data_IF_236399679466
#
_entry.id   IF_236399679466
#
_cell.length_a   1.000
_cell.length_b   1.000
_cell.length_c   1.000
_cell.angle_alpha   90.00
_cell.angle_beta   90.00
_cell.angle_gamma   90.00
#
_symmetry.space_group_name_H-M   'P 1'
#
loop_
_entity.id
_entity.type
_entity.pdbx_description
1 polymer ?
#
# COMPACT_ATOMS: atom_id res chain seq x y z
N UNK A 1 -43.57 24.88 25.77
CA UNK A 1 -44.32 24.26 26.51
C UNK A 1 -44.05 24.19 28.14
N UNK A 2 -43.07 23.95 28.67
CA UNK A 2 -42.78 23.86 29.90
C UNK A 2 -42.74 24.52 30.65
N UNK A 3 -42.34 26.26 30.44
CA UNK A 3 -42.84 27.26 30.95
C UNK A 3 -44.26 27.37 31.13
N UNK A 4 -45.26 27.20 30.30
CA UNK A 4 -46.57 27.52 30.65
C UNK A 4 -47.41 26.83 31.58
N UNK A 5 -46.60 25.30 31.72
CA UNK A 5 -47.20 24.16 32.81
C UNK A 5 -46.61 24.91 34.16
N UNK A 6 -45.75 25.70 34.14
CA UNK A 6 -45.40 25.64 35.56
C UNK A 6 -46.04 27.07 35.58
N UNK A 7 -46.13 28.02 34.97
CA UNK A 7 -47.13 29.50 35.00
C UNK A 7 -48.04 28.99 35.38
N UNK A 8 -49.12 27.93 35.41
CA UNK A 8 -49.90 27.59 35.32
C UNK A 8 -50.38 26.98 36.48
N UNK A 9 -49.58 25.51 37.04
CA UNK A 9 -49.36 25.41 38.27
C UNK A 9 -49.24 26.16 39.36
N UNK A 10 -48.28 26.97 38.79
CA UNK A 10 -48.04 28.35 40.10
C UNK A 10 -49.36 29.24 40.55
N UNK A 11 -50.12 29.62 39.36
CA UNK A 11 -51.66 30.03 39.14
C UNK A 11 -52.34 29.42 40.05
N UNK A 12 -52.77 27.87 39.52
CA UNK A 12 -52.84 27.16 40.50
C UNK A 12 -52.85 26.74 42.22
N UNK A 13 -51.73 26.92 42.29
CA UNK A 13 -51.31 26.88 44.11
C UNK A 13 -51.32 28.40 44.17
N UNK A 14 -51.62 29.62 43.87
CA UNK A 14 -51.82 31.01 44.41
C UNK A 14 -53.35 30.99 44.82
N UNK A 15 -54.32 30.25 43.57
CA UNK A 15 -55.64 30.48 43.97
C UNK A 15 -55.86 28.87 44.95
N UNK A 16 -55.13 28.15 45.26
CA UNK A 16 -55.80 27.45 46.07
C UNK A 16 -55.45 27.92 47.51
N UNK A 17 -54.10 28.71 47.42
CA UNK A 17 -53.55 29.67 49.20
C UNK A 17 -54.43 30.69 48.88
N UNK A 18 -55.06 31.20 48.71
CA UNK A 18 -55.84 32.20 48.82
C UNK A 18 -57.09 31.81 48.52
N UNK A 19 -57.95 30.85 48.68
CA UNK A 19 -59.24 30.17 49.03
C UNK A 19 -59.25 29.82 50.37
N UNK A 20 -57.77 29.07 50.67
CA UNK A 20 -57.67 28.70 51.95
C UNK A 20 -57.66 29.65 52.85
N UNK A 21 -56.43 30.68 52.65
CA UNK A 21 -56.60 31.79 53.60
C UNK A 21 -57.80 32.79 53.44
N UNK A 22 -58.79 32.77 52.77
CA UNK A 22 -59.87 33.77 52.74
C UNK A 22 -61.12 32.55 54.08
N UNK A 23 -60.86 31.25 54.15
CA UNK A 23 -61.24 30.69 55.10
C UNK A 23 -61.15 30.31 56.33
N UNK A 24 -59.93 30.86 56.52
CA UNK A 24 -59.44 30.34 58.03
C UNK A 24 -58.90 31.96 59.25
N UNK A 25 -59.70 31.97 60.08
CA UNK A 25 -59.85 32.67 61.09
C UNK A 25 -59.02 32.38 62.49
N UNK A 26 -58.41 31.38 62.31
CA UNK A 26 -57.44 31.21 63.52
C UNK A 26 -56.47 32.35 63.63
N UNK A 27 -56.20 32.69 65.24
CA UNK A 27 -55.26 33.87 65.56
C UNK A 27 -54.08 33.15 66.68
N UNK A 28 -53.22 33.45 66.40
CA UNK A 28 -51.73 33.18 67.25
C UNK A 28 -51.64 34.14 67.85
N UNK A 29 -51.96 34.00 69.26
CA UNK A 29 -51.62 34.91 70.45
C UNK A 29 -50.15 34.62 70.84
N UNK A 30 -48.80 35.25 71.15
CA UNK A 30 -47.76 35.24 71.10
C UNK A 30 -47.70 36.36 72.48
N UNK A 31 -47.13 35.94 73.39
CA UNK A 31 -46.82 36.49 74.99
C UNK A 31 -45.56 36.50 75.15
N UNK A 32 -45.37 38.42 75.09
CA UNK A 32 -44.27 38.72 75.34
C UNK A 32 -44.35 39.91 76.45
N UNK A 33 -44.06 39.34 78.04
CA UNK A 33 -44.42 40.39 79.06
C UNK A 33 -44.08 41.64 78.87
N UNK A 34 -44.81 42.79 79.16
CA UNK A 34 -45.61 43.13 79.11
C UNK A 34 -46.93 43.17 78.34
N UNK A 35 -46.39 42.59 76.76
CA UNK A 35 -47.25 42.62 75.60
C UNK A 35 -48.22 41.25 75.13
N UNK A 36 -48.97 41.67 74.95
CA UNK A 36 -50.01 40.57 74.19
C UNK A 36 -50.15 40.93 72.50
N UNK A 37 -49.91 39.95 71.65
CA UNK A 37 -49.46 40.28 70.14
C UNK A 37 -50.26 39.01 69.87
N UNK A 38 -51.73 39.27 69.10
CA UNK A 38 -52.54 38.26 68.36
C UNK A 38 -52.30 38.96 66.71
N UNK A 39 -51.68 37.66 66.16
CA UNK A 39 -51.37 37.84 65.07
C UNK A 39 -52.64 36.71 64.15
N UNK A 40 -52.47 37.37 63.27
CA UNK A 40 -54.01 36.08 62.21
C UNK A 40 -52.97 34.84 61.56
N UNK A 41 -53.44 33.71 61.72
CA UNK A 41 -52.50 32.52 61.37
C UNK A 41 -51.94 32.44 59.56
N UNK A 42 -52.66 33.34 59.26
CA UNK A 42 -52.65 33.75 57.68
C UNK A 42 -51.09 34.29 57.61
N UNK A 43 -50.98 35.62 58.85
CA UNK A 43 -49.78 36.70 58.60
C UNK A 43 -47.95 35.75 58.92
N UNK A 44 -48.56 34.64 60.56
CA UNK A 44 -47.88 34.06 60.92
C UNK A 44 -47.65 33.11 59.73
N UNK A 45 -48.39 31.82 58.55
CA UNK A 45 -47.63 31.42 57.90
C UNK A 45 -47.11 32.49 56.64
N UNK A 46 -47.07 33.30 56.14
CA UNK A 46 -46.61 34.16 55.29
C UNK A 46 -45.69 34.58 56.02
N UNK A 47 -45.22 34.64 57.14
CA UNK A 47 -43.72 35.30 57.62
C UNK A 47 -42.93 34.01 57.68
N UNK A 48 -43.54 32.90 58.26
CA UNK A 48 -42.97 31.60 58.09
C UNK A 48 -42.28 31.31 56.52
N UNK A 49 -43.54 31.58 55.78
CA UNK A 49 -42.82 31.24 54.42
C UNK A 49 -41.99 32.25 54.08
N UNK A 50 -42.10 33.32 54.06
CA UNK A 50 -40.96 34.43 53.29
C UNK A 50 -39.76 34.14 54.25
N UNK A 51 -39.84 33.99 55.29
CA UNK A 51 -38.32 33.24 56.22
C UNK A 51 -37.88 32.09 55.72
N UNK A 52 -38.49 31.15 55.52
CA UNK A 52 -38.07 30.22 54.57
C UNK A 52 -37.66 30.47 53.50
N UNK A 53 -38.25 31.35 52.60
CA UNK A 53 -38.05 31.41 51.13
C UNK A 53 -36.37 32.44 51.12
N UNK A 54 -36.22 33.64 51.93
CA UNK A 54 -34.76 34.40 52.57
C UNK A 54 -33.55 32.96 52.99
N UNK A 55 -34.16 31.77 53.45
CA UNK A 55 -33.06 30.98 54.22
C UNK A 55 -32.67 30.57 52.78
N UNK A 56 -33.68 29.70 52.61
CA UNK A 56 -33.29 29.23 50.80
C UNK A 56 -32.66 29.60 50.11
N UNK A 57 -32.36 31.06 49.75
CA UNK A 57 -32.09 32.16 48.75
C UNK A 57 -30.90 31.82 49.15
N UNK A 58 -31.01 32.58 50.79
CA UNK A 58 -29.30 32.60 51.29
C UNK A 58 -28.92 31.58 51.34
N UNK A 59 -28.70 30.52 51.18
CA UNK A 59 -28.04 29.05 51.75
C UNK A 59 -28.11 29.02 50.05
N UNK A 60 -29.11 29.01 48.79
CA UNK A 60 -28.40 28.89 47.47
C UNK A 60 -27.38 29.69 46.87
N UNK A 61 -27.29 31.25 47.59
CA UNK A 61 -26.66 31.97 47.02
C UNK A 61 -24.96 31.64 47.56
N UNK A 62 -24.73 31.51 48.78
CA UNK A 62 -23.85 30.39 49.68
C UNK A 62 -23.53 29.36 48.56
N UNK A 63 -24.11 28.37 48.57
CA UNK A 63 -23.68 27.18 47.68
C UNK A 63 -23.29 27.96 46.29
N UNK A 64 -23.74 28.97 45.82
CA UNK A 64 -23.29 29.19 44.41
C UNK A 64 -21.88 30.15 45.01
N UNK A 65 -21.56 31.33 45.59
CA UNK A 65 -20.17 31.27 45.78
C UNK A 65 -19.22 30.16 46.26
N UNK A 66 -19.30 29.30 46.52
CA UNK A 66 -18.79 28.04 47.13
C UNK A 66 -18.47 27.29 45.75
N UNK A 67 -19.19 27.36 45.16
CA UNK A 67 -18.77 26.53 43.54
C UNK A 67 -18.28 27.57 43.05
N UNK A 68 -18.14 28.68 42.76
CA UNK A 68 -17.63 29.33 41.54
C UNK A 68 -15.94 29.04 41.76
N UNK A 69 -15.25 28.76 42.46
CA UNK A 69 -13.90 28.60 42.11
C UNK A 69 -13.47 27.26 41.60
N UNK A 70 -14.50 26.46 41.61
CA UNK A 70 -14.38 24.70 41.08
C UNK A 70 -14.80 24.70 39.82
N UNK A 71 -16.11 25.59 39.51
CA UNK A 71 -16.07 26.02 38.57
C UNK A 71 -15.68 26.86 37.16
N UNK A 72 -14.73 27.77 37.81
CA UNK A 72 -13.93 28.51 37.24
C UNK A 72 -12.55 27.55 36.76
N UNK A 73 -12.16 26.68 37.73
CA UNK A 73 -11.25 25.84 37.73
C UNK A 73 -11.28 25.14 36.41
N UNK A 74 -12.53 24.11 36.19
CA UNK A 74 -13.12 23.52 35.10
C UNK A 74 -13.16 24.03 33.96
N UNK A 75 -13.34 25.55 33.99
CA UNK A 75 -13.32 26.16 32.97
C UNK A 75 -12.07 26.29 32.36
N UNK A 76 -11.54 26.66 32.97
CA UNK A 76 -9.63 27.60 32.51
C UNK A 76 -8.93 25.46 31.83
N UNK A 77 -9.38 24.87 32.24
CA UNK A 77 -8.96 23.64 32.09
C UNK A 77 -10.10 23.11 30.75
N UNK A 78 -11.40 23.53 30.39
CA UNK A 78 -11.49 22.89 29.57
C UNK A 78 -11.35 24.31 27.95
N UNK A 79 -10.56 25.39 28.48
CA UNK A 79 -10.32 26.47 27.69
C UNK A 79 -8.53 25.69 27.28
N UNK A 80 -8.01 24.94 28.27
CA UNK A 80 -6.67 24.78 27.76
C UNK A 80 -6.60 23.24 26.73
N UNK A 81 -7.77 22.53 27.18
CA UNK A 81 -7.92 21.74 26.45
C UNK A 81 -8.57 22.07 25.09
N UNK A 82 -9.44 22.78 25.11
CA UNK A 82 -9.63 23.34 23.59
C UNK A 82 -8.36 23.76 22.92
N UNK A 83 -7.53 25.05 23.40
CA UNK A 83 -5.95 24.92 22.70
C UNK A 83 -5.16 23.85 22.56
N UNK A 84 -5.25 23.32 23.42
CA UNK A 84 -4.36 22.08 22.82
C UNK A 84 -4.79 21.44 21.71
N UNK A 85 -5.94 21.02 21.52
CA UNK A 85 -6.80 20.48 20.33
C UNK A 85 -6.36 21.32 19.71
N UNK A 86 -6.77 22.60 19.84
CA UNK A 86 -6.54 23.56 18.30
C UNK A 86 -5.01 23.67 18.07
N UNK A 87 -4.38 23.46 18.91
CA UNK A 87 -2.90 23.12 18.04
C UNK A 87 -2.08 22.23 17.65
N UNK A 88 -2.69 21.04 17.86
CA UNK A 88 -2.77 19.35 16.81
C UNK A 88 -3.46 20.08 15.94
N UNK A 89 -4.50 20.76 15.89
CA UNK A 89 -5.59 20.89 14.23
C UNK A 89 -4.43 22.14 13.32
N UNK A 90 -3.97 22.85 13.83
CA UNK A 90 -3.34 23.73 12.89
C UNK A 90 -2.06 23.18 12.77
N UNK A 91 -1.28 22.52 13.44
CA UNK A 91 0.18 21.16 12.69
C UNK A 91 -0.67 20.69 11.88
N UNK A 92 -1.70 19.97 12.21
CA UNK A 92 -2.08 19.22 10.74
C UNK A 92 -2.43 19.78 9.37
N UNK A 93 -3.19 21.13 9.55
CA UNK A 93 -3.34 21.94 8.48
C UNK A 93 -2.21 22.80 8.18
N UNK A 94 -1.15 22.76 8.69
CA UNK A 94 0.24 23.92 8.12
C UNK A 94 0.99 22.59 7.74
N UNK A 95 0.91 21.51 8.13
CA UNK A 95 1.58 20.00 7.61
C UNK A 95 0.91 19.93 6.10
N UNK A 96 -0.05 19.70 5.77
CA UNK A 96 -1.36 19.87 4.74
C UNK A 96 -0.64 21.02 3.70
N UNK A 97 -0.88 22.05 3.98
CA UNK A 97 -0.48 23.37 3.88
C UNK A 97 0.77 23.49 2.86
N UNK A 98 1.84 21.94 3.10
CA UNK A 98 2.98 22.03 2.97
C UNK A 98 4.07 23.81 3.89
N UNK A 99 3.32 24.06 4.83
CA UNK A 99 4.30 24.95 5.73
C UNK A 99 5.18 23.93 6.95
N UNK A 100 5.79 23.19 6.51
CA UNK A 100 6.77 22.38 7.73
C UNK A 100 6.77 23.14 8.58
N UNK A 101 7.59 24.12 8.53
CA UNK A 101 8.23 24.82 10.13
C UNK A 101 7.20 25.62 10.66
N UNK A 102 6.32 26.31 10.64
CA UNK A 102 4.93 26.48 10.96
C UNK A 102 4.05 24.95 11.70
N UNK A 103 4.12 24.01 10.95
CA UNK A 103 3.86 22.84 11.53
C UNK A 103 4.39 22.20 12.69
N UNK A 104 5.74 22.18 12.67
CA UNK A 104 6.67 22.11 13.52
C UNK A 104 6.32 22.68 15.38
N UNK A 105 6.42 23.97 14.73
CA UNK A 105 6.25 24.50 15.60
C UNK A 105 4.69 24.38 16.65
N UNK A 106 3.81 24.07 15.72
CA UNK A 106 2.09 24.64 16.25
C UNK A 106 1.98 22.75 16.99
N UNK A 107 2.90 21.35 16.59
CA UNK A 107 2.64 20.31 17.04
C UNK A 107 4.12 20.48 18.34
N UNK A 108 5.37 21.18 18.49
CA UNK A 108 5.70 21.07 19.65
C UNK A 108 5.16 22.00 20.61
N UNK A 109 4.15 22.98 19.96
CA UNK A 109 3.31 23.92 21.05
C UNK A 109 2.24 23.17 21.60
N UNK A 110 1.42 22.11 21.02
CA UNK A 110 0.71 21.18 21.69
C UNK A 110 1.34 20.45 22.59
N UNK A 111 2.56 19.88 22.33
CA UNK A 111 3.43 19.19 23.66
C UNK A 111 3.77 19.73 24.57
N UNK A 112 3.96 21.42 24.89
CA UNK A 112 4.44 21.86 25.97
C UNK A 112 3.08 22.09 26.29
N UNK A 113 2.10 22.63 25.63
CA UNK A 113 0.28 22.78 26.53
C UNK A 113 0.13 21.23 27.05
N UNK A 114 0.33 19.75 26.10
CA UNK A 114 -0.10 18.99 27.10
C UNK A 114 0.86 18.25 28.48
N UNK A 115 1.99 19.00 28.40
CA UNK A 115 2.96 18.40 29.72
C UNK A 115 2.26 19.63 30.79
N UNK A 116 2.17 20.83 29.98
CA UNK A 116 1.47 22.02 31.31
C UNK A 116 0.29 21.33 31.80
N UNK A 117 -1.03 20.44 31.69
CA UNK A 117 -2.18 20.05 31.78
C UNK A 117 -2.06 18.84 32.47
N UNK A 118 -1.28 18.09 31.96
CA UNK A 118 -0.46 16.59 33.16
C UNK A 118 -0.07 17.29 34.25
N UNK A 119 0.89 18.33 34.25
CA UNK A 119 0.83 18.67 35.69
C UNK A 119 0.38 19.60 36.70
N UNK A 120 -1.02 19.23 36.30
CA UNK A 120 -2.71 20.25 36.95
C UNK A 120 -3.51 18.80 37.42
N UNK A 121 -2.76 17.66 37.17
CA UNK A 121 -3.41 16.92 37.38
C UNK A 121 -4.62 16.53 36.45
N UNK A 122 -5.09 17.09 35.36
CA UNK A 122 -5.98 17.00 34.47
C UNK A 122 -6.07 15.56 33.78
N UNK A 123 -6.85 14.85 34.71
CA UNK A 123 -6.98 13.44 33.74
C UNK A 123 -7.32 13.63 32.00
N UNK A 124 -6.83 14.18 31.09
CA UNK A 124 -7.12 13.79 29.75
C UNK A 124 -7.51 12.43 29.31
N UNK A 125 -8.57 11.82 28.77
CA UNK A 125 -8.80 10.67 28.30
C UNK A 125 -7.93 10.32 27.18
N UNK A 126 -7.40 11.12 26.27
CA UNK A 126 -6.25 11.10 25.38
C UNK A 126 -5.29 11.79 24.96
N UNK A 127 -4.69 12.01 26.56
CA UNK A 127 -3.43 12.79 26.56
C UNK A 127 -2.52 12.18 25.57
N UNK A 128 -2.09 10.69 25.67
CA UNK A 128 -1.56 9.98 25.10
C UNK A 128 -1.46 9.81 23.95
N UNK A 129 -2.88 9.81 23.28
CA UNK A 129 -2.81 9.69 22.12
C UNK A 129 -2.67 11.03 20.97
N UNK A 130 -2.96 12.33 22.25
CA UNK A 130 -2.61 13.77 21.31
C UNK A 130 -0.85 13.73 21.64
N UNK A 131 -0.28 13.03 22.71
CA UNK A 131 1.28 13.22 22.02
C UNK A 131 1.75 12.54 21.33
N UNK A 132 1.10 11.24 21.01
CA UNK A 132 1.91 10.58 19.67
C UNK A 132 1.59 11.40 18.39
N UNK A 133 0.26 11.87 18.17
CA UNK A 133 0.24 12.70 16.96
C UNK A 133 0.82 13.51 17.01
N UNK A 134 1.10 14.28 18.32
CA UNK A 134 2.04 15.40 18.34
C UNK A 134 3.31 15.17 17.73
N UNK A 135 3.98 14.22 18.66
CA UNK A 135 5.32 13.76 17.98
C UNK A 135 5.24 13.35 16.54
N UNK A 136 4.34 12.51 16.03
CA UNK A 136 4.46 12.17 14.12
C UNK A 136 4.10 13.68 14.03
N UNK A 137 3.43 14.55 13.79
CA UNK A 137 2.99 15.49 12.94
C UNK A 137 4.82 16.39 13.03
N UNK A 138 5.08 16.15 14.05
CA UNK A 138 6.49 16.99 14.29
C UNK A 138 7.73 16.39 14.15
N UNK A 139 7.43 14.71 13.53
CA UNK A 139 8.17 14.21 12.67
C UNK A 139 8.43 13.80 11.14
N UNK A 140 6.86 14.42 10.86
CA UNK A 140 6.75 14.53 9.48
C UNK A 140 7.41 15.60 8.99
N UNK A 141 6.96 16.86 9.88
CA UNK A 141 7.80 18.75 9.45
C UNK A 141 9.29 18.31 9.46
N UNK A 142 9.78 17.62 10.34
CA UNK A 142 11.29 17.30 10.37
C UNK A 142 11.60 16.26 9.29
N UNK A 143 11.03 15.38 8.29
CA UNK A 143 11.20 14.54 7.11
C UNK A 143 11.10 15.48 6.24
N UNK A 144 9.68 16.24 5.79
CA UNK A 144 9.52 17.44 5.09
C UNK A 144 11.29 18.43 5.11
N UNK A 145 11.83 18.85 5.87
CA UNK A 145 12.67 19.87 5.85
C UNK A 145 14.02 19.27 6.00
N UNK A 146 13.81 17.90 6.02
CA UNK A 146 15.41 17.06 5.65
C UNK A 146 16.25 17.35 7.12
N UNK A 147 15.55 17.41 8.60
CA UNK A 147 16.46 17.57 9.62
C UNK A 147 16.09 15.91 10.13
N UNK A 148 16.66 15.17 9.74
CA UNK A 148 16.72 13.67 10.08
C UNK A 148 17.06 13.41 11.86
N UNK A 149 17.89 14.34 12.60
CA UNK A 149 18.30 13.86 14.02
C UNK A 149 16.80 14.45 14.40
N UNK A 150 15.98 15.24 14.34
CA UNK A 150 14.83 15.95 15.28
C UNK A 150 13.61 14.53 14.52
N UNK A 151 13.64 14.67 12.97
CA UNK A 151 12.82 13.16 13.10
C UNK A 151 12.75 11.92 13.79
N UNK A 152 13.76 11.48 13.98
CA UNK A 152 14.23 10.46 14.60
C UNK A 152 14.02 10.48 16.31
N UNK A 153 14.43 11.90 16.68
CA UNK A 153 14.02 11.74 17.78
C UNK A 153 12.36 11.74 18.39
N UNK A 154 11.74 12.79 17.54
CA UNK A 154 10.59 12.57 17.54
C UNK A 154 9.75 11.07 17.57
N UNK A 155 10.05 10.38 16.50
CA UNK A 155 10.04 9.24 15.73
C UNK A 155 9.40 8.15 17.22
N UNK A 156 11.44 8.26 18.20
CA UNK A 156 11.63 7.60 19.22
C UNK A 156 10.22 7.62 20.17
N UNK A 157 10.11 8.96 20.38
CA UNK A 157 9.33 9.39 21.27
C UNK A 157 7.91 8.84 21.20
N UNK A 158 7.35 9.17 19.95
CA UNK A 158 6.00 8.32 19.09
C UNK A 158 5.70 7.25 19.65
N UNK A 159 7.39 6.03 19.06
CA UNK A 159 7.15 4.58 19.51
C UNK A 159 7.17 4.38 20.79
N UNK A 160 8.38 5.28 21.86
CA UNK A 160 7.77 4.99 23.56
C UNK A 160 6.31 5.21 23.84
N UNK A 161 5.96 6.43 23.56
CA UNK A 161 4.48 6.68 24.12
C UNK A 161 3.89 5.45 23.66
N UNK A 162 3.64 4.94 22.18
CA UNK A 162 2.85 4.09 21.54
C UNK A 162 2.79 2.87 22.61
N UNK A 163 4.21 2.35 23.25
CA UNK A 163 4.20 0.85 23.46
C UNK A 163 3.95 0.71 24.63
N UNK A 164 3.85 1.50 25.66
CA UNK A 164 3.29 1.45 26.40
C UNK A 164 1.54 1.00 26.78
N UNK A 165 1.57 0.22 26.89
CA UNK A 165 0.26 -0.71 27.51
C UNK A 165 -0.55 -0.42 28.32
N UNK A 166 -0.18 0.32 29.37
CA UNK A 166 -0.82 0.64 30.59
C UNK A 166 -1.93 2.10 30.19
N UNK A 167 -1.75 2.39 29.15
CA UNK A 167 -1.96 4.16 28.75
C UNK A 167 -3.36 3.71 27.41
N UNK A 168 -3.91 4.02 27.43
CA UNK A 168 -5.40 3.53 26.52
C UNK A 168 -4.84 4.05 25.00
N UNK A 169 -3.69 4.21 24.67
CA UNK A 169 -3.34 4.09 23.45
C UNK A 169 -4.00 4.08 22.15
N UNK A 170 -4.72 4.00 21.17
CA UNK A 170 -5.46 3.17 20.69
C UNK A 170 -4.60 2.47 19.48
N UNK A 171 -4.77 0.93 19.34
CA UNK A 171 -3.61 -0.48 18.57
C UNK A 171 -3.80 1.00 17.09
N UNK A 172 -4.51 1.54 16.21
CA UNK A 172 -4.46 2.10 15.15
C UNK A 172 -3.49 3.19 15.79
N UNK A 173 -3.56 4.09 16.46
CA UNK A 173 -2.19 4.78 16.84
C UNK A 173 -0.82 4.43 16.79
N UNK A 174 -0.83 3.34 17.18
CA UNK A 174 0.56 2.54 17.40
C UNK A 174 0.97 1.75 15.91
N UNK A 175 -0.07 1.29 15.26
CA UNK A 175 0.15 0.63 13.99
C UNK A 175 0.59 2.15 13.09
N UNK A 176 0.17 2.58 13.54
CA UNK A 176 0.14 4.14 12.15
C UNK A 176 1.54 4.98 12.56
N UNK A 177 2.44 4.64 14.16
CA UNK A 177 4.14 5.02 14.04
C UNK A 177 4.84 4.14 13.34
N UNK A 178 4.16 2.67 13.95
CA UNK A 178 5.30 1.56 12.74
C UNK A 178 5.09 1.76 11.44
N UNK A 179 3.88 2.03 11.00
CA UNK A 179 3.64 2.08 9.89
C UNK A 179 4.96 3.24 9.54
N UNK A 180 4.61 4.71 9.52
CA UNK A 180 5.60 5.60 9.56
C UNK A 180 6.91 5.25 9.87
N UNK A 181 7.53 5.00 10.71
CA UNK A 181 8.85 4.34 11.05
C UNK A 181 9.44 3.23 10.04
N UNK A 182 8.67 2.38 9.23
CA UNK A 182 9.10 1.21 8.33
C UNK A 182 9.20 2.24 7.15
N UNK A 183 8.04 3.45 6.68
CA UNK A 183 8.58 4.06 5.61
C UNK A 183 9.62 5.07 5.36
N UNK A 184 9.95 5.75 6.43
CA UNK A 184 11.17 6.43 6.84
C UNK A 184 12.27 5.63 6.32
N UNK A 185 12.27 4.67 7.09
CA UNK A 185 13.83 3.59 6.93
C UNK A 185 14.03 3.43 5.70
N UNK A 186 12.86 3.22 5.08
CA UNK A 186 13.25 2.91 3.70
C UNK A 186 13.32 3.86 2.80
N UNK A 187 12.89 5.29 3.12
CA UNK A 187 13.73 6.16 2.48
C UNK A 187 14.76 6.70 2.70
N UNK A 188 15.28 6.00 3.88
CA UNK A 188 16.95 5.92 4.22
C UNK A 188 17.28 4.87 3.61
N UNK A 189 16.78 4.40 2.98
CA UNK A 189 17.47 3.16 2.37
C UNK A 189 18.31 2.26 2.63
N UNK A 190 17.34 2.55 4.00
CA UNK A 190 17.61 0.71 4.92
C UNK A 190 16.31 -0.34 4.69
N UNK A 191 16.33 -1.16 3.56
CA UNK A 191 15.07 -1.93 3.49
C UNK A 191 15.03 -3.30 4.54
N UNK A 192 16.23 -2.98 5.15
CA UNK A 192 16.38 -4.12 6.45
C UNK A 192 15.17 -3.85 7.57
N UNK A 193 15.78 -2.50 8.41
CA UNK A 193 15.12 -1.90 9.31
C UNK A 193 13.85 -1.75 8.80
N UNK A 194 12.90 -1.94 7.55
CA UNK A 194 11.77 -1.39 7.00
C UNK A 194 11.03 -3.15 7.09
N UNK A 195 11.30 -3.82 6.86
CA UNK A 195 11.04 -5.25 6.64
C UNK A 195 11.30 -5.32 8.08
N UNK A 196 11.61 -5.38 8.93
CA UNK A 196 12.02 -6.16 10.39
C UNK A 196 10.62 -4.83 11.03
N UNK A 197 10.49 -3.38 11.04
CA UNK A 197 9.35 -3.04 11.48
C UNK A 197 8.32 -3.52 11.08
N UNK A 198 7.87 -3.62 9.58
CA UNK A 198 6.88 -4.51 9.53
C UNK A 198 6.33 -5.47 9.93
N UNK A 199 7.50 -6.66 10.41
CA UNK A 199 7.02 -8.17 10.55
C UNK A 199 6.21 -7.63 12.17
N UNK A 200 6.98 -6.52 12.88
CA UNK A 200 6.64 -6.28 14.19
C UNK A 200 4.74 -5.92 14.52
N UNK A 201 4.24 -6.09 12.97
CA UNK A 201 3.06 -5.49 13.17
C UNK A 201 2.21 -6.48 13.24
N UNK A 202 0.68 -6.40 13.35
CA UNK A 202 -0.16 -7.67 13.86
C UNK A 202 -0.67 -8.02 11.76
N UNK A 203 -0.60 -9.19 12.14
CA UNK A 203 -1.17 -9.93 10.66
C UNK A 203 -1.79 -9.03 9.73
N UNK A 204 -3.08 -8.56 10.25
CA UNK A 204 -3.91 -7.73 9.73
C UNK A 204 -3.77 -6.78 9.01
N UNK A 205 -2.77 -5.75 9.57
CA UNK A 205 -2.22 -4.86 9.15
C UNK A 205 -1.49 -4.87 8.58
N UNK A 206 0.13 -6.12 8.30
CA UNK A 206 0.59 -6.34 7.31
C UNK A 206 -0.11 -6.50 6.12
N UNK A 207 -0.97 -7.09 5.87
CA UNK A 207 -1.89 -7.24 4.61
C UNK A 207 -2.30 -6.27 3.77
N UNK A 208 -2.58 -4.75 5.02
CA UNK A 208 -3.09 -3.60 4.73
C UNK A 208 -2.39 -3.04 3.27
N UNK A 209 -3.03 -2.68 2.19
CA UNK A 209 -2.10 -2.26 0.91
C UNK A 209 -0.85 -1.28 0.94
N UNK A 210 -1.08 -0.66 2.35
CA UNK A 210 0.16 0.48 2.46
C UNK A 210 1.28 -0.71 2.98
N UNK A 211 1.16 -1.18 3.96
CA UNK A 211 2.02 -2.07 4.53
C UNK A 211 2.58 -3.19 3.60
N UNK A 212 1.65 -3.39 2.63
CA UNK A 212 2.73 -4.46 1.25
C UNK A 212 3.27 -3.46 0.10
N UNK A 213 2.36 -2.27 -0.19
CA UNK A 213 3.62 -1.26 -0.99
C UNK A 213 4.88 -1.09 0.13
N UNK A 214 5.03 -0.98 0.85
CA UNK A 214 6.01 -0.83 1.85
C UNK A 214 7.17 -1.96 1.43
N UNK A 215 6.91 -3.24 1.95
CA UNK A 215 7.24 -4.59 1.97
C UNK A 215 7.67 -4.95 0.55
N UNK A 216 6.94 -5.06 -0.71
CA UNK A 216 7.39 -4.92 -2.16
C UNK A 216 8.47 -4.19 -2.37
N UNK A 217 8.54 -2.74 -1.91
CA UNK A 217 9.17 -1.63 -2.47
C UNK A 217 10.86 -2.21 -1.44
N UNK A 218 10.62 -2.43 -0.23
CA UNK A 218 12.28 -2.91 0.66
C UNK A 218 12.33 -4.38 -0.26
N UNK A 219 11.26 -4.99 -0.07
CA UNK A 219 12.28 -6.94 -0.65
C UNK A 219 12.96 -6.58 -1.97
N UNK A 220 12.49 -6.04 -2.89
CA UNK A 220 13.22 -5.22 -4.37
C UNK A 220 14.57 -4.51 -4.03
N UNK A 221 14.55 -3.78 -3.09
CA UNK A 221 15.53 -2.71 -2.44
C UNK A 221 16.77 -3.76 -2.10
N UNK A 222 16.27 -4.93 -1.44
CA UNK A 222 17.36 -5.82 -0.74
C UNK A 222 17.49 -7.39 -1.85
N UNK A 223 16.81 -7.28 -3.38
CA UNK A 223 17.15 -8.47 -3.59
C UNK A 223 16.11 -9.84 -3.53
N UNK A 224 15.60 -9.34 -2.41
CA UNK A 224 14.81 -10.83 -2.10
C UNK A 224 13.41 -11.01 -2.80
N UNK A 225 13.35 -11.48 -4.15
CA UNK A 225 12.61 -11.75 -5.32
C UNK A 225 11.60 -12.09 -5.42
N UNK A 226 11.90 -13.65 -4.61
CA UNK A 226 10.62 -14.15 -4.08
C UNK A 226 9.89 -13.48 -3.58
N UNK A 227 9.88 -13.04 -2.37
CA UNK A 227 9.31 -11.98 -1.54
C UNK A 227 8.63 -11.09 -2.06
N UNK A 228 8.99 -10.02 -2.93
CA UNK A 228 8.41 -9.26 -3.86
C UNK A 228 7.73 -9.75 -4.72
N UNK A 229 7.72 -10.66 -5.19
CA UNK A 229 6.59 -11.56 -5.98
C UNK A 229 5.58 -11.86 -5.60
N UNK A 230 5.73 -12.76 -4.10
CA UNK A 230 4.49 -13.02 -3.22
C UNK A 230 3.81 -11.87 -2.61
N UNK A 231 4.74 -10.68 -2.53
CA UNK A 231 3.73 -9.32 -1.71
C UNK A 231 3.17 -8.69 -3.68
N UNK A 232 3.44 -8.46 -4.46
CA UNK A 232 2.77 -8.04 -5.81
C UNK A 232 1.73 -9.03 -6.07
N UNK A 233 1.58 -10.38 -5.99
CA UNK A 233 0.49 -11.53 -6.11
C UNK A 233 -0.84 -10.69 -4.96
N UNK A 234 -0.18 -10.82 -4.10
CA UNK A 234 -1.27 -9.94 -2.57
C UNK A 234 -1.53 -8.44 -3.21
N UNK A 235 -0.67 -7.47 -3.83
CA UNK A 235 -1.38 -5.99 -4.26
C UNK A 235 -2.09 -6.78 -5.43
N UNK A 236 -2.11 -6.81 -6.29
CA UNK A 236 -2.92 -7.17 -7.72
C UNK A 236 -4.01 -7.82 -7.10
N UNK A 237 -4.40 -9.08 -6.28
CA UNK A 237 -5.40 -9.60 -5.58
C UNK A 237 -6.24 -8.65 -5.15
N UNK A 238 -5.93 -7.55 -3.83
CA UNK A 238 -5.80 -6.43 -3.60
C UNK A 238 -6.34 -5.04 -4.46
N UNK A 239 -6.38 -5.51 -5.92
CA UNK A 239 -6.52 -4.42 -6.89
C UNK A 239 -6.08 -3.09 -6.55
N UNK A 240 -4.94 -3.22 -6.02
CA UNK A 240 -3.74 -1.94 -5.27
C UNK A 240 -3.50 -1.35 -6.72
N UNK A 241 -3.43 -2.00 -7.70
CA UNK A 241 -2.84 -1.80 -9.31
C UNK A 241 -3.74 -1.87 -10.28
N UNK A 242 -3.65 -1.38 -11.40
CA UNK A 242 -4.33 -1.27 -12.49
C UNK A 242 -3.96 -2.77 -12.89
N UNK A 243 -4.97 -3.72 -13.23
CA UNK A 243 -4.56 -5.05 -14.12
C UNK A 243 -3.23 -4.95 -14.96
N UNK A 244 -2.73 -4.14 -16.16
CA UNK A 244 -2.23 -4.04 -16.99
C UNK A 244 -0.72 -3.76 -15.81
N UNK A 245 -0.54 -2.46 -15.32
CA UNK A 245 0.15 -2.18 -14.42
C UNK A 245 0.80 -3.83 -13.38
N UNK A 246 -0.07 -4.27 -12.64
CA UNK A 246 0.00 -5.60 -11.80
C UNK A 246 0.49 -6.92 -12.90
N UNK A 247 0.19 -6.97 -13.96
CA UNK A 247 0.60 -8.13 -14.66
C UNK A 247 1.94 -7.47 -15.33
N UNK A 248 2.40 -6.37 -15.34
CA UNK A 248 3.95 -5.60 -15.49
C UNK A 248 4.62 -5.83 -14.56
N UNK A 249 4.27 -5.73 -13.32
CA UNK A 249 4.95 -5.72 -12.31
C UNK A 249 5.33 -7.14 -11.89
N UNK A 250 4.42 -8.27 -12.15
CA UNK A 250 4.42 -9.82 -11.21
C UNK A 250 5.07 -10.30 -12.76
N UNK A 251 5.28 -9.74 -13.98
CA UNK A 251 6.02 -10.33 -14.97
C UNK A 251 7.42 -10.06 -14.53
N UNK A 252 7.58 -9.00 -14.22
CA UNK A 252 8.75 -8.26 -14.43
C UNK A 252 9.68 -9.06 -12.69
N UNK A 253 9.06 -8.91 -11.73
CA UNK A 253 9.61 -10.04 -10.83
C UNK A 253 9.49 -11.60 -11.10
N UNK A 254 8.77 -12.04 -11.72
CA UNK A 254 9.02 -13.36 -12.05
C UNK A 254 10.60 -13.28 -13.05
N UNK A 255 10.75 -12.72 -14.04
CA UNK A 255 12.07 -12.82 -14.67
C UNK A 255 12.80 -12.41 -14.08
N UNK A 256 12.95 -11.77 -13.15
CA UNK A 256 13.82 -11.20 -12.19
C UNK A 256 14.82 -12.17 -11.42
N UNK A 257 13.30 -13.68 -10.95
CA UNK A 257 13.62 -14.57 -9.82
C UNK A 257 14.17 -15.64 -10.66
N UNK A 258 14.02 -15.70 -12.10
CA UNK A 258 14.26 -16.57 -13.07
C UNK A 258 15.86 -15.96 -13.45
N UNK A 259 16.11 -15.32 -13.87
CA UNK A 259 17.53 -14.15 -13.64
C UNK A 259 18.85 -14.60 -12.63
N UNK A 260 17.65 -14.61 -11.50
CA UNK A 260 19.11 -14.86 -10.09
C UNK A 260 19.53 -16.47 -10.09
N UNK A 261 18.50 -17.29 -10.80
CA UNK A 261 19.47 -18.89 -11.05
C UNK A 261 20.69 -18.69 -11.97
N UNK A 262 21.54 -19.64 -10.66
CA UNK A 262 23.19 -19.33 -11.95
C UNK A 262 23.51 -20.89 -12.11
N UNK A 263 22.35 -22.06 -12.13
CA UNK A 263 22.49 -23.15 -11.97
C UNK A 263 20.89 -24.01 -12.64
N UNK A 264 20.50 -24.99 -13.45
CA UNK A 264 19.82 -25.43 -13.65
C UNK A 264 18.66 -26.30 -12.57
N UNK A 265 19.16 -26.50 -11.34
CA UNK A 265 18.30 -26.88 -10.46
C UNK A 265 17.72 -25.70 -10.04
N UNK A 266 18.86 -24.82 -9.41
CA UNK A 266 18.37 -23.71 -9.28
C UNK A 266 16.79 -22.70 -10.03
N UNK A 267 17.49 -23.19 -11.65
CA UNK A 267 16.07 -22.23 -12.84
C UNK A 267 14.84 -23.20 -12.40
N UNK A 268 15.12 -24.55 -12.02
CA UNK A 268 14.00 -25.55 -12.15
C UNK A 268 13.23 -25.15 -10.72
N UNK A 269 13.72 -25.08 -9.75
CA UNK A 269 12.70 -24.67 -8.13
C UNK A 269 12.53 -23.23 -8.27
N UNK A 270 13.37 -21.94 -9.28
CA UNK A 270 12.60 -20.76 -9.22
C UNK A 270 11.44 -20.61 -10.26
N UNK A 271 11.20 -22.00 -11.52
CA UNK A 271 9.96 -22.01 -12.11
C UNK A 271 8.81 -22.60 -11.66
N UNK A 272 9.37 -23.34 -10.45
CA UNK A 272 8.60 -23.97 -9.46
C UNK A 272 7.28 -23.22 -8.70
N UNK A 273 8.27 -21.98 -8.11
CA UNK A 273 7.77 -21.04 -7.37
C UNK A 273 6.85 -20.48 -7.91
N UNK A 274 6.61 -20.12 -9.45
CA UNK A 274 5.53 -19.46 -10.45
C UNK A 274 4.45 -19.93 -10.50
N UNK A 275 2.81 -19.21 -10.25
CA UNK A 275 2.10 -19.86 -10.58
C UNK A 275 1.60 -19.93 -12.18
N UNK A 276 0.29 -21.00 -12.09
CA UNK A 276 0.21 -21.22 -13.62
C UNK A 276 -0.12 -20.29 -14.92
N UNK A 277 -0.61 -18.95 -13.89
CA UNK A 277 -0.63 -17.83 -14.89
C UNK A 277 0.39 -16.80 -15.14
N UNK A 278 1.37 -17.07 -14.79
CA UNK A 278 2.98 -16.42 -14.66
C UNK A 278 3.67 -17.07 -15.88
N UNK A 279 3.59 -18.61 -15.62
CA UNK A 279 4.20 -19.49 -16.55
C UNK A 279 3.57 -19.63 -18.32
N UNK A 280 2.67 -19.18 -17.43
CA UNK A 280 1.82 -19.12 -18.84
C UNK A 280 2.00 -17.71 -20.35
N UNK A 281 2.80 -16.95 -19.34
CA UNK A 281 3.14 -15.42 -20.15
C UNK A 281 4.66 -15.65 -20.97
N UNK A 282 4.31 -15.73 -21.94
CA UNK A 282 4.71 -15.91 -23.35
C UNK A 282 6.83 -15.23 -22.91
N UNK A 283 6.44 -14.15 -22.41
CA UNK A 283 7.92 -13.56 -21.63
C UNK A 283 8.62 -14.41 -20.96
N UNK A 284 7.72 -14.40 -19.97
CA UNK A 284 8.66 -15.58 -18.49
C UNK A 284 8.98 -16.89 -19.11
N UNK A 285 8.04 -17.60 -19.92
CA UNK A 285 8.34 -19.02 -20.57
C UNK A 285 9.76 -18.67 -21.77
N UNK A 286 9.45 -17.73 -22.60
CA UNK A 286 10.89 -17.56 -23.54
C UNK A 286 12.19 -17.50 -22.48
N UNK A 287 12.10 -16.42 -21.73
CA UNK A 287 12.64 -15.95 -20.55
C UNK A 287 13.63 -17.20 -20.17
N UNK A 288 12.62 -18.15 -19.33
CA UNK A 288 13.08 -18.92 -18.71
C UNK A 288 13.85 -19.95 -19.54
N UNK A 289 13.72 -20.70 -20.66
CA UNK A 289 13.39 -21.43 -21.81
C UNK A 289 15.33 -21.36 -22.01
N UNK A 290 15.94 -19.44 -22.28
CA UNK A 290 16.69 -18.87 -22.79
C UNK A 290 17.90 -18.93 -21.56
N UNK A 291 17.12 -18.78 -20.31
CA UNK A 291 18.35 -18.84 -18.88
C UNK A 291 19.02 -20.19 -18.94
N UNK A 292 17.64 -21.43 -19.51
CA UNK A 292 17.79 -23.10 -19.18
C UNK A 292 19.03 -23.25 -20.57
N UNK A 293 18.69 -22.90 -21.35
CA UNK A 293 19.82 -22.77 -22.50
C UNK A 293 21.37 -22.35 -21.97
N UNK A 294 21.71 -20.79 -21.92
CA UNK A 294 22.62 -20.49 -21.14
C UNK A 294 23.43 -21.16 -19.99
N UNK A 295 22.76 -21.92 -18.93
CA UNK A 295 23.03 -22.79 -18.26
C UNK A 295 23.58 -23.85 -18.20
N UNK A 296 23.20 -24.35 -19.49
CA UNK A 296 23.48 -25.89 -20.42
C UNK A 296 22.85 -26.73 -19.84
N UNK A 297 21.24 -26.37 -19.56
CA UNK A 297 20.42 -27.58 -18.87
C UNK A 297 19.48 -28.15 -19.72
N UNK A 298 19.09 -29.04 -19.64
CA UNK A 298 18.16 -30.22 -19.73
C UNK A 298 17.22 -29.11 -21.17
N UNK A 299 17.26 -29.08 -22.71
CA UNK A 299 16.72 -28.30 -23.31
C UNK A 299 15.00 -29.08 -23.51
N UNK A 300 14.73 -30.33 -23.20
CA UNK A 300 13.30 -30.72 -23.51
C UNK A 300 12.51 -30.07 -22.54
N UNK A 301 12.99 -30.03 -21.35
CA UNK A 301 12.56 -29.12 -20.28
C UNK A 301 12.36 -27.68 -20.65
N UNK A 302 13.51 -26.96 -21.16
CA UNK A 302 12.91 -25.61 -21.62
C UNK A 302 12.24 -25.88 -22.74
N UNK A 303 11.86 -26.31 -24.19
CA UNK A 303 10.63 -26.62 -24.95
C UNK A 303 9.31 -26.87 -24.59
N UNK A 304 9.68 -27.40 -22.94
CA UNK A 304 7.99 -27.85 -22.56
C UNK A 304 7.51 -26.86 -21.91
N UNK A 305 8.77 -25.83 -21.65
CA UNK A 305 8.09 -24.08 -21.02
C UNK A 305 7.82 -23.54 -21.96
N UNK A 306 8.32 -23.75 -23.59
CA UNK A 306 7.65 -22.95 -24.38
C UNK A 306 6.53 -23.27 -25.35
N UNK A 307 5.75 -24.42 -25.11
CA UNK A 307 4.78 -25.31 -25.31
C UNK A 307 3.68 -24.41 -25.73
N UNK A 308 3.24 -23.70 -24.62
CA UNK A 308 1.87 -22.76 -24.54
C UNK A 308 2.24 -21.35 -25.42
N UNK A 309 3.33 -20.72 -25.23
CA UNK A 309 4.08 -19.61 -26.04
C UNK A 309 3.65 -20.36 -27.46
N UNK A 310 4.22 -21.16 -28.03
CA UNK A 310 4.40 -22.10 -29.00
C UNK A 310 3.14 -22.03 -30.17
N UNK A 311 1.99 -22.35 -29.04
CA UNK A 311 0.76 -23.01 -29.92
C UNK A 311 -0.06 -21.89 -29.98
N UNK A 312 0.13 -20.87 -29.05
CA UNK A 312 -0.10 -19.33 -28.85
C UNK A 312 0.26 -18.87 -30.08
N UNK A 313 1.17 -19.01 -30.55
CA UNK A 313 1.84 -17.96 -31.97
C UNK A 313 1.38 -18.69 -33.25
N UNK A 314 1.27 -20.20 -33.16
CA UNK A 314 0.85 -21.21 -34.19
C UNK A 314 -0.93 -20.51 -34.39
N UNK A 315 -1.43 -20.39 -33.63
CA UNK A 315 -2.98 -20.62 -33.32
C UNK A 315 -3.53 -18.88 -34.03
N UNK A 316 -2.64 -17.94 -33.71
CA UNK A 316 -3.10 -16.35 -33.76
C UNK A 316 -1.52 -15.65 -34.66
N UNK A 317 -1.18 -15.63 -35.69
CA UNK A 317 0.05 -15.31 -36.19
C UNK A 317 0.35 -14.04 -35.71
N UNK A 318 -0.13 -12.93 -35.35
CA UNK A 318 -0.17 -11.70 -35.06
C UNK A 318 -0.44 -11.75 -33.10
N UNK A 319 -0.47 -12.62 -32.39
CA UNK A 319 -1.18 -12.45 -31.38
C UNK A 319 -0.12 -12.51 -30.54
N UNK A 320 0.93 -13.06 -30.74
CA UNK A 320 2.49 -12.96 -29.96
C UNK A 320 3.18 -11.32 -29.86
N UNK A 321 2.72 -11.24 -31.39
CA UNK A 321 3.66 -9.85 -31.76
C UNK A 321 5.28 -10.28 -32.38
N UNK A 322 5.70 -9.56 -33.01
CA UNK A 322 7.21 -9.49 -34.13
C UNK A 322 8.08 -9.77 -33.12
N UNK A 323 8.17 -9.18 -31.92
CA UNK A 323 9.46 -9.11 -31.10
C UNK A 323 9.56 -10.51 -30.35
N UNK A 324 8.21 -10.54 -29.71
CA UNK A 324 8.26 -12.12 -29.13
C UNK A 324 8.54 -13.68 -30.32
N UNK A 325 7.49 -13.24 -30.89
CA UNK A 325 7.92 -14.36 -32.10
C UNK A 325 9.19 -14.54 -32.57
N UNK A 326 10.08 -13.99 -32.67
CA UNK A 326 11.77 -13.48 -33.01
C UNK A 326 12.30 -14.60 -31.65
N UNK A 327 11.98 -13.76 -30.45
CA UNK A 327 12.44 -14.60 -29.55
C UNK A 327 12.49 -15.82 -29.08
N UNK A 328 11.18 -16.42 -29.51
CA UNK A 328 10.81 -17.64 -29.47
C UNK A 328 11.38 -18.45 -30.37
N UNK A 329 11.63 -17.86 -31.29
CA UNK A 329 12.05 -19.02 -32.77
C UNK A 329 13.55 -18.52 -32.72
N UNK A 330 14.64 -17.80 -32.23
CA UNK A 330 15.77 -18.27 -31.36
C UNK A 330 15.88 -18.64 -30.41
N UNK A 331 14.93 -18.82 -29.63
CA UNK A 331 15.08 -19.78 -28.78
C UNK A 331 14.96 -20.95 -28.90
N UNK A 332 14.19 -21.44 -29.49
CA UNK A 332 13.92 -22.83 -30.17
C UNK A 332 15.12 -23.17 -30.89
N UNK A 333 15.47 -22.44 -32.02
CA UNK A 333 16.70 -23.12 -32.59
C UNK A 333 17.65 -23.26 -31.50
N UNK A 334 18.19 -22.67 -30.90
CA UNK A 334 19.46 -22.94 -29.43
C UNK A 334 19.03 -24.43 -29.09
N UNK A 335 18.16 -24.94 -29.00
CA UNK A 335 17.68 -26.22 -28.53
C UNK A 335 17.86 -27.16 -29.59
N UNK A 336 18.18 -26.77 -30.36
CA UNK A 336 18.12 -27.85 -31.73
C UNK A 336 19.11 -28.98 -32.19
N UNK A 337 19.87 -29.00 -31.06
CA UNK A 337 20.70 -30.00 -30.98
C UNK A 337 20.14 -31.48 -30.53
N UNK A 338 19.33 -31.04 -29.79
CA UNK A 338 18.61 -32.52 -29.07
C UNK A 338 17.00 -32.28 -29.60
N UNK A 339 16.87 -31.54 -30.77
CA UNK A 339 15.21 -31.77 -31.34
C UNK A 339 14.85 -33.26 -31.19
N UNK A 340 13.87 -33.87 -31.10
CA UNK A 340 13.35 -35.29 -30.64
C UNK A 340 11.82 -34.68 -32.32
N UNK A 341 11.90 -36.21 -32.66
CA UNK A 341 10.86 -35.74 -33.98
C UNK A 341 9.28 -35.13 -33.56
N UNK A 342 8.89 -35.61 -32.66
CA UNK A 342 7.34 -34.95 -32.43
C UNK A 342 7.55 -33.17 -32.71
N UNK A 343 9.09 -32.44 -31.67
CA UNK A 343 9.09 -31.37 -31.88
C UNK A 343 8.94 -30.92 -33.65
N UNK A 344 10.20 -31.50 -34.64
CA UNK A 344 10.28 -31.50 -36.06
C UNK A 344 8.68 -31.40 -36.72
N UNK A 345 7.94 -32.54 -35.86
CA UNK A 345 6.70 -32.30 -36.68
C UNK A 345 5.68 -31.58 -36.73
N UNK A 346 5.67 -31.18 -35.43
CA UNK A 346 4.97 -29.86 -34.69
C UNK A 346 5.78 -28.37 -35.72
N UNK A 347 7.34 -28.49 -35.78
CA UNK A 347 7.20 -27.02 -36.24
C UNK A 347 6.80 -27.43 -37.93
N UNK A 348 6.72 -28.12 -38.58
CA UNK A 348 6.50 -28.83 -40.17
C UNK A 348 5.02 -28.52 -40.30
N UNK A 349 4.37 -28.69 -39.45
CA UNK A 349 3.16 -28.96 -39.42
C UNK A 349 2.75 -27.31 -39.39
N UNK A 350 3.08 -26.65 -38.56
CA UNK A 350 2.95 -24.99 -38.45
C UNK A 350 3.36 -23.98 -39.50
N UNK A 351 4.69 -24.46 -40.29
CA UNK A 351 4.84 -23.91 -41.23
C UNK A 351 3.76 -24.26 -42.66
N UNK A 352 3.18 -25.27 -42.64
CA UNK A 352 2.40 -25.91 -43.73
C UNK A 352 1.41 -25.02 -43.71
N UNK A 353 0.65 -24.95 -42.43
CA UNK A 353 -0.49 -23.99 -42.22
C UNK A 353 -0.16 -22.46 -42.06
N UNK A 354 1.08 -22.24 -41.89
CA UNK A 354 0.87 -20.55 -42.17
C UNK A 354 2.33 -20.04 -42.95
N UNK A 355 2.28 -20.61 -44.61
CA UNK A 355 3.80 -20.70 -45.02
C UNK A 355 4.03 -19.64 -45.96
N UNK A 356 3.80 -18.59 -45.21
CA UNK A 356 3.91 -17.35 -45.34
C UNK A 356 4.58 -16.39 -44.11
N UNK A 357 4.69 -17.42 -42.85
CA UNK A 357 5.45 -16.61 -41.86
C UNK A 357 6.77 -17.00 -41.84
N UNK A 358 8.01 -15.69 -41.73
CA UNK A 358 8.93 -15.63 -41.98
C UNK A 358 10.20 -16.75 -41.05
N UNK A 359 9.23 -16.61 -40.05
CA UNK A 359 9.34 -16.95 -38.42
C UNK A 359 10.21 -18.84 -38.38
N UNK A 360 8.57 -18.87 -39.08
CA UNK A 360 8.24 -20.50 -38.96
C UNK A 360 8.96 -21.01 -40.16
N UNK A 361 9.06 -20.36 -41.43
CA UNK A 361 9.98 -20.64 -42.52
C UNK A 361 11.40 -20.81 -42.09
N UNK A 362 12.04 -20.02 -41.73
CA UNK A 362 13.48 -20.06 -40.44
C UNK A 362 13.43 -21.07 -39.73
N UNK A 363 13.10 -21.63 -38.93
CA UNK A 363 12.79 -22.30 -37.51
C UNK A 363 12.43 -24.02 -39.08
N UNK A 364 11.67 -23.70 -39.53
CA UNK A 364 11.29 -25.30 -40.17
C UNK A 364 12.62 -25.75 -41.16
N UNK A 365 13.30 -24.52 -41.52
CA UNK A 365 14.55 -24.41 -42.63
C UNK A 365 15.77 -25.48 -41.88
N UNK A 366 16.22 -24.52 -40.51
CA UNK A 366 17.12 -24.40 -39.48
C UNK A 366 16.60 -26.06 -38.75
N UNK A 367 15.83 -26.92 -39.11
CA UNK A 367 15.64 -28.04 -38.08
C UNK A 367 16.13 -29.21 -39.24
N UNK A 368 15.13 -28.56 -41.01
CA UNK A 368 15.39 -29.57 -41.72
C UNK A 368 17.36 -29.45 -42.24
N UNK A 369 17.89 -28.49 -41.79
CA UNK A 369 19.26 -28.51 -41.58
C UNK A 369 19.38 -29.26 -41.06
N UNK A 370 19.58 -29.46 -39.16
CA UNK A 370 19.87 -30.21 -38.13
C UNK A 370 19.80 -31.95 -38.82
N UNK A 371 18.25 -32.32 -39.53
CA UNK A 371 18.39 -33.45 -39.73
C UNK A 371 17.96 -34.34 -41.46
N UNK A 372 19.55 -33.18 -41.89
CA UNK A 372 20.10 -33.39 -43.30
C UNK A 372 19.60 -33.20 -44.43
N UNK A 373 17.70 -32.40 -44.38
CA UNK A 373 16.85 -32.49 -45.51
C UNK A 373 17.54 -31.40 -46.47
N UNK A 374 18.83 -31.38 -46.84
CA UNK A 374 19.09 -30.35 -47.68
C UNK A 374 18.13 -29.62 -48.90
N UNK A 375 18.06 -29.81 -49.40
CA UNK A 375 17.14 -29.75 -50.35
C UNK A 375 16.02 -28.70 -49.56
N UNK A 376 15.14 -29.16 -48.91
CA UNK A 376 14.08 -28.62 -47.91
C UNK A 376 14.89 -27.33 -47.31
N UNK A 377 16.01 -27.65 -46.87
CA UNK A 377 16.27 -26.54 -46.16
C UNK A 377 16.54 -25.22 -46.24
N UNK A 378 17.00 -25.98 -47.58
CA UNK A 378 17.88 -24.46 -48.56
C UNK A 378 16.13 -23.96 -49.45
N UNK A 379 15.28 -24.18 -49.95
CA UNK A 379 13.90 -23.91 -50.13
C UNK A 379 13.38 -22.79 -49.09
N UNK A 380 13.63 -23.49 -47.56
CA UNK A 380 12.55 -22.78 -46.35
C UNK A 380 13.51 -21.43 -46.12
N UNK A 381 15.06 -21.68 -45.91
CA UNK A 381 16.14 -20.97 -45.75
C UNK A 381 15.85 -19.55 -46.76
N UNK A 382 16.07 -19.70 -47.71
CA UNK A 382 15.85 -18.95 -49.20
C UNK A 382 14.49 -17.87 -48.58
N UNK A 383 13.70 -18.73 -49.13
CA UNK A 383 12.37 -17.86 -48.41
C UNK A 383 12.39 -17.01 -47.47
N UNK A 384 12.45 -17.69 -45.97
CA UNK A 384 12.57 -16.79 -44.92
C UNK A 384 13.77 -15.79 -45.04
N UNK A 385 14.84 -15.87 -45.67
CA UNK A 385 15.82 -14.40 -45.82
C UNK A 385 15.42 -13.42 -47.31
N UNK A 386 14.22 -14.07 -47.62
CA UNK A 386 13.89 -12.60 -48.19
C UNK A 386 12.68 -12.07 -47.67
N UNK A 387 12.23 -12.64 -46.58
CA UNK A 387 10.63 -11.54 -45.78
C UNK A 387 11.48 -11.63 -44.58
N UNK A 388 12.14 -11.88 -43.73
CA UNK A 388 12.64 -12.19 -42.47
C UNK A 388 13.34 -10.56 -42.38
N UNK A 389 12.44 -9.55 -40.95
CA UNK A 389 12.98 -8.15 -40.53
C UNK A 389 13.60 -8.31 -39.48
N UNK A 390 14.21 -8.87 -38.87
CA UNK A 390 14.89 -9.40 -38.01
C UNK A 390 16.15 -9.54 -38.50
N UNK A 391 17.07 -8.36 -38.38
CA UNK A 391 18.64 -8.53 -38.63
C UNK A 391 19.19 -9.64 -38.15
N UNK A 392 19.23 -10.29 -36.98
CA UNK A 392 20.23 -11.84 -36.20
C UNK A 392 19.31 -12.81 -37.29
N UNK A 393 18.02 -12.94 -37.16
CA UNK A 393 17.53 -14.19 -37.75
C UNK A 393 17.81 -14.40 -39.33
N UNK A 394 17.85 -12.95 -40.21
CA UNK A 394 18.09 -12.41 -41.38
C UNK A 394 19.82 -13.50 -41.21
N UNK A 395 20.37 -12.95 -40.97
CA UNK A 395 22.05 -13.53 -41.08
C UNK A 395 22.22 -14.92 -40.96
N UNK A 396 21.13 -15.15 -39.86
CA UNK A 396 22.03 -16.40 -39.19
C UNK A 396 20.80 -17.75 -40.65
N UNK A 397 19.90 -16.94 -40.91
CA UNK A 397 19.54 -18.15 -42.42
C UNK A 397 20.88 -17.75 -43.66
N UNK A 398 21.30 -17.08 -43.54
CA UNK A 398 22.09 -16.88 -45.00
C UNK A 398 23.38 -17.38 -44.60
N UNK A 399 23.83 -17.11 -43.58
CA UNK A 399 25.17 -17.78 -42.45
C UNK A 399 25.08 -19.55 -43.36
N UNK A 400 23.21 -19.94 -42.70
CA UNK A 400 23.31 -21.24 -43.21
C UNK A 400 23.16 -22.16 -44.02
N UNK A 401 22.39 -21.16 -45.32
CA UNK A 401 23.00 -21.17 -46.60
C UNK A 401 23.89 -21.31 -47.23
N UNK A 402 24.80 -20.64 -46.98
CA UNK A 402 26.51 -20.38 -47.07
C UNK A 402 27.26 -21.76 -46.61
N UNK A 403 26.95 -22.14 -45.47
CA UNK A 403 27.32 -23.23 -44.76
C UNK A 403 26.81 -24.35 -46.21
N UNK A 404 25.78 -24.39 -46.22
CA UNK A 404 25.10 -25.61 -47.03
C UNK A 404 25.37 -25.42 -48.37
N UNK A 405 25.46 -24.53 -49.28
CA UNK A 405 26.22 -24.45 -50.51
C UNK A 405 27.79 -24.57 -50.13
N UNK A 406 28.88 -24.25 -49.08
CA UNK A 406 30.27 -24.77 -48.90
C UNK A 406 30.12 -26.50 -49.28
N UNK A 407 29.10 -27.09 -47.70
CA UNK A 407 29.29 -28.76 -47.90
C UNK A 407 28.53 -29.64 -49.74
N UNK A 408 27.99 -28.89 -50.60
CA UNK A 408 28.29 -28.54 -51.70
C UNK A 408 28.98 -28.29 -53.07
N UNK A 409 30.01 -28.27 -52.69
CA UNK A 409 31.14 -27.65 -53.39
C UNK A 409 30.69 -26.46 -54.02
N UNK A 410 29.32 -25.55 -54.04
CA UNK A 410 29.14 -24.37 -54.42
C UNK A 410 30.00 -22.80 -53.97
N UNK A 411 30.88 -23.04 -54.61
CA UNK A 411 31.69 -21.64 -53.91
C UNK A 411 30.91 -20.49 -54.52
N UNK A 412 30.11 -20.24 -56.09
CA UNK A 412 29.55 -18.97 -56.28
C UNK A 412 28.31 -18.68 -55.18
N UNK A 413 27.34 -19.86 -54.76
CA UNK A 413 26.10 -19.18 -53.92
C UNK A 413 27.01 -19.45 -52.60
N UNK A 414 28.00 -20.21 -52.05
CA UNK A 414 28.34 -20.07 -50.58
C UNK A 414 29.18 -18.17 -50.86
N UNK A 415 29.71 -17.78 -51.54
CA UNK A 415 30.32 -16.41 -51.38
C UNK A 415 28.96 -15.77 -51.52
N UNK A 416 28.14 -15.63 -52.32
CA UNK A 416 26.71 -14.96 -52.59
C UNK A 416 26.05 -14.64 -50.90
N UNK A 417 25.55 -15.93 -50.34
CA UNK A 417 25.33 -16.03 -48.97
C UNK A 417 25.97 -15.45 -48.18
N UNK A 418 27.01 -15.90 -48.25
CA UNK A 418 28.27 -14.87 -46.89
C UNK A 418 28.06 -13.24 -47.13
N UNK A 419 27.92 -13.07 -48.62
CA UNK A 419 27.98 -11.39 -48.89
C UNK A 419 27.09 -11.13 -48.10
N UNK A 420 25.64 -12.15 -48.19
CA UNK A 420 24.17 -11.36 -47.48
C UNK A 420 24.08 -11.12 -46.35
N UNK A 421 24.52 -12.27 -45.51
CA UNK A 421 24.80 -12.66 -44.11
C UNK A 421 25.96 -11.25 -43.52
N UNK A 422 26.95 -10.86 -44.23
CA UNK A 422 27.73 -9.88 -43.85
C UNK A 422 27.03 -7.84 -44.16
N UNK A 423 26.03 -7.96 -44.80
CA UNK A 423 25.24 -6.58 -45.20
C UNK A 423 24.60 -6.67 -44.26
N UNK A 424 23.82 -7.45 -43.61
CA UNK A 424 22.50 -7.21 -42.49
C UNK A 424 23.23 -6.76 -41.31
N UNK A 425 24.88 -6.62 -41.35
CA UNK A 425 25.51 -6.19 -39.95
C UNK A 425 25.65 -4.25 -40.57
N UNK A 426 25.17 -3.88 -41.64
CA UNK A 426 25.99 -2.13 -41.81
C UNK A 426 24.66 -1.70 -42.14
N UNK A 427 23.17 -1.98 -42.21
CA UNK A 427 22.15 -1.31 -42.35
C UNK A 427 21.65 -1.05 -40.92
N UNK A 428 22.41 -1.31 -39.82
CA UNK A 428 21.66 -0.85 -38.51
C UNK A 428 22.79 -0.33 -37.83
N UNK A 429 23.71 0.70 -38.09
CA UNK A 429 24.79 1.42 -37.66
C UNK A 429 24.59 3.02 -37.43
#
# INVERSE_FOLDING_TARGET
>A
MRAALWLLGLFAIAAAVALFAGNNQGTITVFWPPWRVDLSLNLVLLILFAVFALLHLALRGLAALFSLPTQARQWRLQQKERTLHAAVLDAMVQLISGRFSRARKAAQAALVQEKTLAALDAHLPQAQQVRVIAHLLAAESAQALQDRPARDAHLQQALNESADRTLLASPETREGVQLRAARWALEDRDPAAALTRLEELPQGVQRRTLALRIRLKAARQQGRTLEALETARLLAKHRAFSEAAARSIVRGLATDLLSGAHDPAQLLRAWSELEAAERAMPDVAIHAAQRMVALRGDLSVARGWLLPAWERMVAQPQGLGDALGVKLARTLEAGFDSVDPEWLARIESAQRNNPRDPNLQYLAGMACMKHQLWGKAQQLLTQAGQTLQDAELYRRAWRALAELAEARDDEAQAAAAWKRAAQAQTDKA
#
